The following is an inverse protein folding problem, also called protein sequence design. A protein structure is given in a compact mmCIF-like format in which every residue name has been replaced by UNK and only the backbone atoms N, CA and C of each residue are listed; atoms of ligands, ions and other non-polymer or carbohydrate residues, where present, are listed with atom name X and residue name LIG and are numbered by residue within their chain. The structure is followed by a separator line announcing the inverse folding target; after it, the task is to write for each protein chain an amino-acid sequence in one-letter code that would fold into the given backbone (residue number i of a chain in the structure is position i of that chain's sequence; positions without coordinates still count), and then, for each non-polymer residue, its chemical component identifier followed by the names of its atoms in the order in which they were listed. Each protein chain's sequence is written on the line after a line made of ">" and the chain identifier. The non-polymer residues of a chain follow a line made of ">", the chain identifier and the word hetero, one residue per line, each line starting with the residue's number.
data_IF_429704553153
#
_entry.id   IF_429704553153
#
_cell.length_a   1.000
_cell.length_b   1.000
_cell.length_c   1.000
_cell.angle_alpha   90.00
_cell.angle_beta   90.00
_cell.angle_gamma   90.00
#
_symmetry.space_group_name_H-M   'P 1'
#
loop_
_entity.id
_entity.type
_entity.pdbx_description
1 polymer ?
#
# COMPACT_ATOMS: atom_id res chain seq x y z
N UNK A 1 19.30 13.62 -23.42
CA UNK A 1 20.74 13.86 -22.13
C UNK A 1 19.87 12.77 -21.34
N UNK A 2 21.05 12.15 -20.92
CA UNK A 2 20.80 10.68 -20.42
C UNK A 2 20.06 10.82 -19.06
N UNK A 3 18.48 10.83 -18.73
CA UNK A 3 18.29 10.75 -17.11
C UNK A 3 19.10 10.22 -16.24
N UNK A 4 19.17 10.65 -15.62
CA UNK A 4 19.77 10.22 -14.22
C UNK A 4 19.24 9.39 -13.48
N UNK A 5 19.32 8.34 -13.72
CA UNK A 5 18.76 7.28 -12.80
C UNK A 5 18.53 7.31 -11.04
N UNK A 6 17.79 7.84 -10.86
CA UNK A 6 17.51 8.45 -9.43
C UNK A 6 16.93 7.24 -8.46
N UNK A 7 17.40 6.05 -7.73
CA UNK A 7 17.03 4.88 -7.20
C UNK A 7 16.89 5.69 -5.81
N UNK A 8 15.37 5.82 -5.61
CA UNK A 8 14.71 5.94 -3.64
C UNK A 8 14.72 5.13 -2.77
N UNK A 9 16.04 5.14 -2.01
CA UNK A 9 15.90 4.06 -1.05
C UNK A 9 15.76 4.24 0.55
N UNK A 10 15.04 3.63 1.21
CA UNK A 10 15.46 3.65 2.70
C UNK A 10 16.60 3.14 3.44
N UNK A 11 16.92 4.12 4.39
CA UNK A 11 17.66 3.55 5.21
C UNK A 11 18.61 2.28 5.31
N UNK A 12 16.95 1.37 5.41
CA UNK A 12 17.14 -0.11 5.77
C UNK A 12 17.52 -0.33 3.99
N UNK A 13 16.96 0.12 2.98
CA UNK A 13 17.42 -0.87 2.52
C UNK A 13 18.91 -0.86 1.31
N UNK A 14 19.31 0.94 2.12
CA UNK A 14 20.83 1.44 2.17
C UNK A 14 21.76 0.10 2.82
N UNK A 15 20.88 0.29 4.07
CA UNK A 15 22.17 -0.67 4.87
C UNK A 15 22.47 -2.14 3.99
N UNK A 16 20.93 -2.73 3.84
CA UNK A 16 21.16 -4.01 2.83
C UNK A 16 22.09 -4.27 1.88
N UNK A 17 21.67 -2.90 1.37
CA UNK A 17 22.44 -3.13 0.11
C UNK A 17 24.43 -2.83 0.11
N UNK A 18 24.46 -2.38 1.24
CA UNK A 18 25.97 -1.83 1.82
C UNK A 18 26.18 -3.76 2.07
N UNK A 19 25.65 -4.65 3.15
CA UNK A 19 26.20 -5.74 3.34
C UNK A 19 26.33 -6.39 2.24
N UNK A 20 24.99 -6.52 1.11
CA UNK A 20 25.28 -7.56 0.08
C UNK A 20 26.15 -7.21 -0.98
N UNK A 21 26.21 -5.97 -0.94
CA UNK A 21 27.77 -5.56 -2.24
C UNK A 21 29.22 -6.40 -1.37
N UNK A 22 29.33 -6.12 0.25
CA UNK A 22 30.33 -7.22 0.87
C UNK A 22 30.13 -8.62 0.34
N UNK A 23 29.19 -8.94 0.34
CA UNK A 23 29.21 -10.63 0.40
C UNK A 23 29.52 -10.57 -1.36
N UNK A 24 28.84 -10.16 -2.36
CA UNK A 24 29.34 -10.13 -4.09
C UNK A 24 30.54 -9.91 -4.10
N UNK A 25 31.35 -8.88 -3.32
CA UNK A 25 33.15 -8.98 -3.02
C UNK A 25 33.44 -9.86 -2.40
N UNK A 26 32.79 -11.02 -1.73
CA UNK A 26 33.76 -12.26 -1.06
C UNK A 26 34.26 -11.22 0.16
N UNK A 27 33.94 -10.04 0.80
CA UNK A 27 34.68 -10.28 1.42
C UNK A 27 33.67 -10.28 2.85
N UNK A 28 32.71 -10.70 2.84
CA UNK A 28 31.66 -11.08 4.29
C UNK A 28 30.99 -12.55 3.46
N UNK A 29 30.55 -13.57 4.10
CA UNK A 29 29.85 -14.48 4.02
C UNK A 29 28.72 -14.25 4.21
N UNK A 30 27.90 -15.45 3.37
CA UNK A 30 26.15 -15.65 3.52
C UNK A 30 25.96 -15.77 5.15
N UNK A 31 26.12 -16.11 5.88
CA UNK A 31 25.68 -16.45 7.20
C UNK A 31 26.56 -15.16 7.90
N UNK A 32 27.46 -14.54 7.77
CA UNK A 32 27.86 -13.60 8.69
C UNK A 32 26.86 -12.01 8.05
N UNK A 33 26.46 -11.96 6.73
CA UNK A 33 25.62 -10.95 6.35
C UNK A 33 23.65 -11.48 7.02
N UNK A 34 23.60 -12.89 7.12
CA UNK A 34 22.01 -13.06 7.96
C UNK A 34 22.06 -12.51 9.26
N UNK A 35 23.04 -13.10 9.94
CA UNK A 35 23.52 -12.20 11.60
C UNK A 35 23.31 -10.84 11.27
N UNK A 36 24.43 -10.00 10.63
CA UNK A 36 24.16 -8.64 10.41
C UNK A 36 22.90 -8.07 9.88
N UNK A 37 21.51 -8.81 9.36
CA UNK A 37 20.63 -8.03 8.69
C UNK A 37 19.44 -8.90 9.19
N UNK A 38 19.60 -9.77 9.92
CA UNK A 38 18.67 -10.45 10.66
C UNK A 38 17.48 -10.93 10.20
N UNK A 39 18.38 -11.87 8.67
CA UNK A 39 17.90 -12.35 7.38
C UNK A 39 18.25 -13.93 7.78
N UNK A 40 17.39 -14.57 7.40
CA UNK A 40 17.77 -16.15 6.20
C UNK A 40 18.67 -15.81 5.59
N UNK A 41 19.84 -17.06 5.53
CA UNK A 41 20.98 -17.54 4.43
C UNK A 41 19.73 -17.98 2.91
N UNK A 42 18.78 -18.57 3.17
CA UNK A 42 17.83 -18.27 1.88
C UNK A 42 17.43 -16.97 1.08
N UNK A 43 17.14 -16.07 1.97
CA UNK A 43 16.67 -15.28 1.72
C UNK A 43 17.91 -13.73 0.81
N UNK A 44 19.39 -13.98 1.95
CA UNK A 44 20.22 -13.24 1.54
C UNK A 44 20.63 -13.79 0.51
N UNK A 45 20.54 -15.15 -0.12
CA UNK A 45 21.04 -15.82 -1.54
C UNK A 45 19.98 -15.24 -2.61
N UNK A 46 18.49 -14.95 -2.37
CA UNK A 46 17.90 -14.50 -3.24
C UNK A 46 18.52 -13.19 -3.65
N UNK A 47 18.35 -12.34 -2.21
CA UNK A 47 18.95 -10.57 -2.64
C UNK A 47 20.10 -10.52 -3.45
N UNK A 48 21.31 -11.42 -3.27
CA UNK A 48 22.32 -11.34 -4.24
C UNK A 48 22.30 -11.54 -5.19
N UNK A 49 21.43 -12.91 -5.89
CA UNK A 49 20.80 -13.13 -7.10
C UNK A 49 20.16 -12.16 -7.99
N UNK A 50 19.47 -11.49 -7.25
CA UNK A 50 18.42 -10.47 -7.90
C UNK A 50 19.05 -9.19 -7.86
N UNK A 51 20.33 -8.76 -7.06
CA UNK A 51 21.72 -7.53 -6.98
C UNK A 51 22.44 -7.74 -8.25
N UNK A 52 23.22 -9.24 -8.54
CA UNK A 52 23.62 -9.64 -9.59
C UNK A 52 22.81 -9.59 -10.96
N UNK A 53 21.28 -10.17 -10.99
CA UNK A 53 20.37 -9.67 -12.13
C UNK A 53 20.11 -8.43 -12.13
N UNK A 54 19.63 -7.40 -11.50
CA UNK A 54 18.82 -5.97 -12.09
C UNK A 54 19.95 -5.12 -11.64
N UNK A 55 21.02 -5.09 -10.90
CA UNK A 55 21.66 -3.82 -10.43
C UNK A 55 20.92 -3.70 -8.79
N UNK A 56 21.77 -2.26 -8.06
CA UNK A 56 21.39 -2.01 -7.11
C UNK A 56 19.85 -1.75 -6.62
N UNK A 57 18.78 -1.60 -8.58
CA UNK A 57 17.64 -1.50 -8.15
C UNK A 57 16.84 -2.67 -7.52
N UNK A 58 17.54 -3.98 -7.65
CA UNK A 58 16.90 -5.07 -7.05
C UNK A 58 17.03 -5.18 -5.53
N UNK A 59 18.04 -4.52 -4.62
CA UNK A 59 17.15 -4.51 -3.15
C UNK A 59 16.11 -3.48 -2.70
N UNK A 60 15.25 -3.13 -3.75
CA UNK A 60 13.57 -2.28 -3.48
C UNK A 60 13.14 -3.31 -3.49
N UNK A 61 12.18 -3.29 -3.11
CA UNK A 61 10.79 -4.35 -2.83
C UNK A 61 9.94 -3.88 -4.11
N UNK A 62 9.51 -5.02 -5.31
CA UNK A 62 8.92 -5.05 -6.50
C UNK A 62 7.57 -4.49 -6.50
N UNK A 63 6.74 -4.79 -5.19
CA UNK A 63 5.45 -4.25 -4.78
C UNK A 63 5.58 -2.60 -4.64
N UNK A 64 6.47 -1.92 -4.69
CA UNK A 64 6.53 -0.35 -3.93
C UNK A 64 6.43 0.53 -5.05
N UNK A 65 5.21 1.16 -4.54
CA UNK A 65 4.65 2.24 -5.39
C UNK A 65 3.21 1.10 -6.63
N UNK A 66 3.39 -0.03 -5.91
CA UNK A 66 2.02 -0.87 -6.87
C UNK A 66 0.57 -0.55 -6.16
N UNK A 67 -0.21 -0.13 -6.76
CA UNK A 67 -1.87 -0.14 -5.90
C UNK A 67 -2.14 -1.67 -5.15
N UNK A 68 -2.79 -2.05 -4.24
CA UNK A 68 -3.08 -3.17 -3.74
C UNK A 68 -4.16 -4.22 -4.74
N UNK A 69 -3.74 -5.13 -5.38
CA UNK A 69 -4.90 -5.53 -6.17
C UNK A 69 -6.26 -5.59 -5.90
N UNK A 70 -6.50 -5.09 -4.41
CA UNK A 70 -7.62 -5.16 -3.59
C UNK A 70 -8.87 -3.85 -3.69
N UNK A 71 -7.61 -2.60 -4.17
CA UNK A 71 -7.97 -1.33 -4.64
C UNK A 71 -9.08 -1.43 -5.89
N UNK A 72 -10.05 -0.67 -5.37
CA UNK A 72 -11.44 -0.30 -5.83
C UNK A 72 -10.93 1.01 -6.85
N UNK A 73 -10.99 0.42 -8.49
CA UNK A 73 -10.99 1.28 -9.84
C UNK A 73 -10.99 2.51 -9.33
N UNK A 74 -10.71 3.77 -9.79
CA UNK A 74 -10.59 5.19 -9.82
C UNK A 74 -12.25 5.61 -10.28
N UNK A 75 -12.33 4.82 -11.40
CA UNK A 75 -13.72 5.07 -11.81
C UNK A 75 -14.87 4.76 -11.06
N UNK A 76 -14.67 3.63 -10.58
CA UNK A 76 -15.89 3.34 -9.39
C UNK A 76 -16.04 4.02 -8.07
N UNK A 77 -15.07 4.16 -7.34
CA UNK A 77 -14.85 4.96 -6.54
C UNK A 77 -15.66 6.21 -6.94
N UNK A 78 -14.88 6.45 -7.50
CA UNK A 78 -15.89 8.46 -8.28
C UNK A 78 -17.49 8.16 -8.31
N UNK A 79 -17.59 6.97 -9.15
CA UNK A 79 -19.36 6.71 -9.16
C UNK A 79 -19.62 7.06 -7.82
N UNK A 80 -19.47 6.17 -7.28
CA UNK A 80 -20.19 5.68 -5.40
C UNK A 80 -19.88 7.23 -4.76
N UNK A 81 -18.87 7.76 -4.94
CA UNK A 81 -18.74 9.24 -4.29
C UNK A 81 -19.95 10.00 -4.68
N UNK A 82 -19.97 10.17 -6.24
CA UNK A 82 -20.89 11.28 -6.57
C UNK A 82 -22.23 10.62 -6.12
N UNK A 83 -22.36 9.45 -6.44
CA UNK A 83 -23.93 8.96 -6.16
C UNK A 83 -24.31 9.34 -4.54
N UNK A 84 -23.32 9.30 -3.67
CA UNK A 84 -23.67 9.26 -2.52
C UNK A 84 -24.04 11.35 -2.24
N UNK A 85 -23.13 12.16 -2.88
CA UNK A 85 -23.49 13.84 -2.71
C UNK A 85 -24.46 14.15 -3.40
N UNK A 86 -25.22 12.87 -4.35
CA UNK A 86 -25.96 13.38 -5.02
C UNK A 86 -27.55 12.75 -4.42
N UNK A 87 -27.40 11.52 -4.68
CA UNK A 87 -28.71 10.81 -4.21
C UNK A 87 -28.85 9.98 -2.97
N UNK A 88 -27.93 10.11 -2.31
CA UNK A 88 -27.77 9.44 -0.73
C UNK A 88 -27.08 10.71 0.30
N UNK A 89 -27.30 11.70 -0.58
CA UNK A 89 -27.03 12.72 0.45
C UNK A 89 -27.53 12.83 1.86
N UNK A 90 -26.68 12.86 3.10
CA UNK A 90 -26.76 13.01 4.51
C UNK A 90 -26.93 11.46 4.91
N UNK A 91 -26.89 10.83 3.75
CA UNK A 91 -26.65 8.73 4.77
C UNK A 91 -25.49 9.05 4.95
N UNK A 92 -25.53 8.11 6.49
CA UNK A 92 -24.66 7.14 7.46
C UNK A 92 -23.89 6.26 6.02
N UNK A 93 -22.30 6.54 5.74
CA UNK A 93 -21.63 5.28 5.14
C UNK A 93 -22.21 3.81 5.69
N UNK A 94 -22.87 3.05 6.44
CA UNK A 94 -23.77 1.60 6.35
C UNK A 94 -25.05 1.61 5.63
N UNK A 95 -25.27 2.94 5.87
CA UNK A 95 -26.69 2.98 4.85
C UNK A 95 -26.59 3.18 3.57
N UNK A 96 -25.50 4.17 3.34
CA UNK A 96 -25.44 4.38 2.14
C UNK A 96 -24.47 2.83 0.89
N UNK A 97 -24.10 2.23 2.38
CA UNK A 97 -23.38 0.98 1.28
C UNK A 97 -24.74 -0.05 0.98
N UNK A 98 -25.81 -0.18 1.77
CA UNK A 98 -26.71 -1.09 1.75
C UNK A 98 -27.49 -0.65 0.14
N UNK A 99 -27.58 0.86 0.05
CA UNK A 99 -28.54 1.36 -0.96
C UNK A 99 -27.55 1.35 -2.19
N UNK A 100 -26.51 1.81 -1.88
CA UNK A 100 -25.29 1.23 -3.43
C UNK A 100 -25.72 -0.13 -3.70
N UNK A 101 -25.47 -1.13 -2.96
CA UNK A 101 -26.15 -2.35 -3.55
C UNK A 101 -27.53 -2.94 -3.47
N UNK A 102 -28.35 -2.42 -3.30
CA UNK A 102 -29.91 -2.34 -3.42
C UNK A 102 -30.04 -1.76 -5.22
N UNK A 103 -29.54 -0.79 -5.27
CA UNK A 103 -30.01 0.43 -5.71
C UNK A 103 -29.11 0.17 -7.59
N UNK A 104 -27.87 0.12 -6.96
CA UNK A 104 -26.64 0.58 -8.05
C UNK A 104 -26.01 -0.83 -7.82
N UNK A 105 -26.27 -1.36 -7.58
CA UNK A 105 -25.46 -3.39 -7.90
C UNK A 105 -24.18 -2.93 -7.56
N UNK A 106 -23.63 -1.64 -6.78
CA UNK A 106 -22.48 -1.96 -6.05
C UNK A 106 -22.14 -1.68 -4.96
N UNK A 107 -21.00 -3.03 -4.79
CA UNK A 107 -20.23 -3.68 -3.51
C UNK A 107 -19.19 -2.63 -3.19
N UNK A 108 -19.68 -2.44 -1.88
CA UNK A 108 -18.79 -1.12 -0.78
C UNK A 108 -18.84 -1.57 0.64
N UNK A 109 -17.53 -2.15 0.86
CA UNK A 109 -17.40 -2.19 2.39
C UNK A 109 -17.66 -0.82 3.33
N UNK A 110 -19.07 -0.64 4.41
CA UNK A 110 -19.08 0.55 5.35
C UNK A 110 -17.84 1.26 5.66
N UNK A 111 -16.95 0.64 6.18
CA UNK A 111 -15.98 1.01 6.82
C UNK A 111 -14.92 1.72 5.45
N UNK A 112 -14.51 1.40 4.48
CA UNK A 112 -14.22 2.08 3.08
C UNK A 112 -14.55 3.14 2.84
N UNK A 113 -16.19 3.24 2.48
CA UNK A 113 -17.17 4.43 2.31
C UNK A 113 -16.57 5.44 3.13
N UNK A 114 -16.47 5.01 4.59
CA UNK A 114 -16.46 6.04 5.62
C UNK A 114 -15.08 6.70 5.54
N UNK A 115 -14.10 5.73 5.18
CA UNK A 115 -12.73 6.47 4.86
C UNK A 115 -12.72 7.11 3.52
N UNK A 116 -13.28 7.05 2.41
CA UNK A 116 -13.37 7.86 1.71
C UNK A 116 -14.41 9.15 1.92
N UNK A 117 -15.14 8.92 2.78
CA UNK A 117 -15.81 10.45 3.12
C UNK A 117 -15.20 11.49 3.97
N UNK A 118 -14.09 10.79 4.70
CA UNK A 118 -13.18 11.71 5.74
C UNK A 118 -12.02 11.88 4.49
N UNK A 119 -11.78 11.12 3.16
CA UNK A 119 -10.66 11.62 2.26
C UNK A 119 -11.39 13.37 1.41
N UNK A 120 -12.80 12.88 1.34
CA UNK A 120 -13.31 13.69 0.58
C UNK A 120 -13.90 14.80 1.56
N UNK A 121 -13.71 15.25 2.17
CA UNK A 121 -14.62 15.80 3.32
C UNK A 121 -15.76 15.92 3.53
N UNK A 122 -16.33 14.74 2.84
CA UNK A 122 -17.93 14.15 3.22
C UNK A 122 -18.58 14.76 4.28
N UNK A 123 -19.42 15.38 4.23
CA UNK A 123 -20.31 14.98 5.76
C UNK A 123 -21.75 14.21 5.62
N UNK A 124 -21.76 13.71 6.82
CA UNK A 124 -23.25 12.58 7.14
C UNK A 124 -23.54 13.01 8.80
N UNK A 125 -24.63 12.91 8.75
CA UNK A 125 -25.15 12.95 10.18
C UNK A 125 -25.12 11.75 11.13
N UNK A 126 -24.36 11.74 12.54
CA UNK A 126 -23.95 10.55 12.59
C UNK A 126 -24.87 10.68 14.00
N UNK A 127 -25.49 9.29 14.51
CA UNK A 127 -26.19 9.12 15.55
C UNK A 127 -26.19 9.11 16.70
N UNK A 128 -27.01 10.17 17.87
CA UNK A 128 -26.14 10.40 18.76
C UNK A 128 -26.20 9.04 19.58
N UNK A 129 -25.06 9.32 20.52
CA UNK A 129 -25.21 7.82 21.30
C UNK A 129 -26.17 8.28 22.51
N UNK A 130 -26.93 7.19 23.14
CA UNK A 130 -28.46 7.30 24.18
C UNK A 130 -26.96 7.56 25.72
N UNK A 131 -27.66 9.04 25.98
CA UNK A 131 -27.10 9.10 27.42
C UNK A 131 -27.67 8.00 28.23
N UNK A 132 -27.05 6.93 28.59
CA UNK A 132 -27.55 6.44 29.74
C UNK A 132 -27.76 7.43 30.93
N UNK A 133 -28.75 7.44 31.69
CA UNK A 133 -29.06 8.62 32.80
C UNK A 133 -28.84 7.50 34.04
#
# INVERSE_FOLDING_TARGET
>A
MAGKDIITMSQKELKRLSVIHKVIDKELTQIGASGMLNLCDRQIRRIVNRITQEGDKGIIHRSRGRPSNRKTPSKTKDKILNLCKTRYKDFNPTFASEKLVEIDELIVNPETLRLWFIERGITYKKRKGKTHR
#
